data_IF_429468561037
#
_entry.id   IF_429468561037
#
_cell.length_a   1.000
_cell.length_b   1.000
_cell.length_c   1.000
_cell.angle_alpha   90.00
_cell.angle_beta   90.00
_cell.angle_gamma   90.00
#
_symmetry.space_group_name_H-M   'P 1'
#
loop_
_entity.id
_entity.type
_entity.pdbx_description
1 polymer ?
#
# COMPACT_ATOMS: atom_id res chain seq x y z
N UNK A 1 -19.46 10.40 -13.46
CA UNK A 1 -18.57 10.04 -13.72
C UNK A 1 -17.89 8.67 -13.34
N UNK A 2 -17.22 7.91 -14.36
CA UNK A 2 -16.94 6.41 -13.68
C UNK A 2 -15.75 6.62 -13.56
N UNK A 3 -15.38 6.76 -12.25
CA UNK A 3 -13.75 6.72 -11.54
C UNK A 3 -13.25 5.46 -11.64
N UNK A 4 -12.34 4.85 -12.95
CA UNK A 4 -12.03 3.64 -12.64
C UNK A 4 -10.86 3.44 -11.25
N UNK A 5 -11.35 2.60 -10.40
CA UNK A 5 -10.78 2.41 -8.80
C UNK A 5 -9.65 2.51 -9.33
N UNK A 6 -8.80 2.97 -8.52
CA UNK A 6 -7.40 2.49 -8.86
C UNK A 6 -6.93 1.15 -8.40
N UNK A 7 -6.87 0.21 -9.44
CA UNK A 7 -6.16 -1.29 -9.58
C UNK A 7 -5.31 -1.62 -8.44
N UNK A 8 -4.12 -0.80 -8.20
CA UNK A 8 -3.44 -0.46 -6.69
C UNK A 8 -4.28 -1.11 -5.52
N UNK A 9 -5.41 -0.37 -5.48
CA UNK A 9 -5.78 -0.32 -4.06
C UNK A 9 -5.80 -2.33 -3.42
N UNK A 10 -5.86 -2.89 -4.53
CA UNK A 10 -5.68 -4.85 -4.40
C UNK A 10 -4.47 -4.93 -3.55
N UNK A 11 -3.52 -4.17 -3.93
CA UNK A 11 -2.22 -3.87 -3.26
C UNK A 11 -2.24 -3.84 -1.59
N UNK A 12 -3.04 -3.19 -1.21
CA UNK A 12 -2.95 -2.10 -0.07
C UNK A 12 -4.72 -2.31 0.91
N UNK A 13 -4.21 -2.53 2.56
CA UNK A 13 -5.07 -2.59 3.33
C UNK A 13 -5.36 -1.15 3.27
N UNK A 14 -7.04 -0.95 3.56
CA UNK A 14 -7.56 0.35 3.87
C UNK A 14 -7.73 0.65 5.23
N UNK A 15 -7.11 1.35 5.80
CA UNK A 15 -7.03 1.43 7.53
C UNK A 15 -7.60 2.66 8.12
N UNK A 16 -7.56 3.38 8.78
CA UNK A 16 -8.62 4.33 9.69
C UNK A 16 -8.35 5.67 8.64
N UNK A 17 -9.54 6.45 8.87
CA UNK A 17 -9.62 7.84 8.02
C UNK A 17 -8.26 9.12 8.32
N UNK A 18 -7.90 9.37 7.93
CA UNK A 18 -6.30 10.30 8.29
C UNK A 18 -7.25 11.86 8.69
N UNK A 19 -7.82 12.25 7.76
CA UNK A 19 -7.85 13.37 7.62
C UNK A 19 -9.21 13.58 6.45
N UNK A 20 -10.16 14.37 6.30
CA UNK A 20 -11.47 14.45 5.15
C UNK A 20 -11.31 13.98 4.01
N UNK A 21 -10.30 13.91 4.03
CA UNK A 21 -9.53 13.60 2.03
C UNK A 21 -8.53 11.98 1.95
N UNK A 22 -8.10 11.62 3.05
CA UNK A 22 -7.27 10.85 2.42
C UNK A 22 -7.41 9.53 3.74
N UNK A 23 -7.54 8.25 3.44
CA UNK A 23 -7.15 7.09 4.23
C UNK A 23 -5.92 6.66 4.88
N UNK A 24 -5.12 6.35 5.94
CA UNK A 24 -4.04 5.73 6.42
C UNK A 24 -4.57 3.91 5.28
N UNK A 25 -3.59 3.78 4.70
CA UNK A 25 -3.18 2.28 4.11
C UNK A 25 -2.00 1.68 4.38
N UNK A 26 -1.99 0.54 4.30
CA UNK A 26 -0.85 -0.23 4.53
C UNK A 26 -0.93 -1.47 3.14
N UNK A 27 0.56 -1.55 2.57
CA UNK A 27 1.00 -2.54 2.06
C UNK A 27 0.88 -3.62 2.19
N UNK A 28 0.05 -4.42 1.70
CA UNK A 28 -0.52 -5.79 2.12
C UNK A 28 0.86 -6.94 2.24
N UNK A 29 1.87 -6.65 1.33
CA UNK A 29 3.22 -7.08 1.41
C UNK A 29 4.33 -6.77 3.05
N UNK A 30 3.90 -5.55 3.12
CA UNK A 30 4.51 -5.01 4.33
C UNK A 30 3.85 -5.75 5.45
N UNK A 31 2.44 -5.48 5.78
CA UNK A 31 1.41 -6.19 6.82
C UNK A 31 2.07 -7.47 6.88
N UNK A 32 1.98 -8.39 5.79
CA UNK A 32 2.69 -10.26 5.92
C UNK A 32 3.81 -10.25 6.35
N UNK A 33 4.69 -9.39 5.80
CA UNK A 33 6.10 -9.69 6.78
C UNK A 33 6.15 -9.21 8.36
N UNK A 34 5.03 -8.29 8.59
CA UNK A 34 5.03 -7.71 9.96
C UNK A 34 4.21 -8.92 10.86
N UNK A 35 3.33 -9.59 10.61
CA UNK A 35 2.77 -10.60 10.79
C UNK A 35 3.65 -11.80 10.47
N UNK A 36 4.40 -11.97 9.74
CA UNK A 36 5.10 -13.36 9.90
C UNK A 36 6.21 -13.29 10.84
N UNK A 37 6.57 -11.71 11.20
CA UNK A 37 7.63 -11.64 12.14
C UNK A 37 7.06 -11.80 13.56
N UNK A 38 5.84 -11.40 13.76
CA UNK A 38 5.31 -11.54 15.01
C UNK A 38 4.18 -13.23 15.35
N UNK A 39 4.61 -14.05 14.07
CA UNK A 39 3.84 -14.90 14.70
C UNK A 39 4.45 -16.26 15.43
N UNK A 40 5.20 -16.12 16.17
CA UNK A 40 5.85 -16.88 17.02
C UNK A 40 5.32 -16.60 18.09
N UNK A 41 4.70 -15.49 19.05
CA UNK A 41 3.72 -14.93 19.85
C UNK A 41 2.94 -15.32 19.59
N UNK A 42 2.05 -14.63 18.56
CA UNK A 42 0.87 -15.33 18.48
C UNK A 42 0.39 -16.36 18.71
N UNK A 43 1.41 -17.44 17.79
CA UNK A 43 0.84 -18.47 18.04
C UNK A 43 0.90 -19.23 19.49
N UNK A 44 2.27 -18.62 20.31
CA UNK A 44 2.36 -18.53 21.58
C UNK A 44 1.11 -18.82 22.63
N UNK A 45 0.47 -17.41 22.00
CA UNK A 45 -0.69 -16.79 23.14
C UNK A 45 -2.07 -17.81 22.87
N UNK A 46 -1.92 -18.79 21.63
CA UNK A 46 -3.42 -19.09 20.89
C UNK A 46 -3.66 -20.48 21.20
N UNK A 47 -2.29 -21.07 21.53
CA UNK A 47 -2.33 -22.80 21.53
C UNK A 47 -2.75 -23.31 22.43
N UNK A 48 -3.45 -22.89 23.87
CA UNK A 48 -4.70 -23.43 24.31
C UNK A 48 -5.71 -22.60 24.44
N UNK A 49 -5.97 -21.45 23.56
CA UNK A 49 -7.38 -20.01 23.77
C UNK A 49 -8.05 -20.93 23.06
N UNK A 50 -9.27 -20.57 23.92
CA UNK A 50 -10.47 -20.95 23.15
C UNK A 50 -11.20 -20.26 22.04
N UNK A 51 -12.42 -20.40 21.75
CA UNK A 51 -12.45 -19.74 19.73
C UNK A 51 -12.78 -18.32 19.98
N UNK A 52 -12.92 -17.85 21.17
CA UNK A 52 -13.34 -16.51 21.24
C UNK A 52 -12.07 -15.63 21.65
N UNK A 53 -11.19 -15.96 22.01
CA UNK A 53 -9.60 -15.78 22.60
C UNK A 53 -8.77 -15.58 21.21
N UNK A 54 -8.81 -16.70 20.60
CA UNK A 54 -8.25 -16.59 19.37
C UNK A 54 -8.65 -15.55 18.36
N UNK A 55 -10.13 -15.29 18.65
CA UNK A 55 -11.07 -14.27 17.47
C UNK A 55 -10.31 -13.21 17.92
N UNK A 56 -9.46 -12.21 19.45
CA UNK A 56 -9.45 -11.43 19.64
C UNK A 56 -8.31 -11.47 19.34
N UNK A 57 -6.99 -12.41 19.78
CA UNK A 57 -5.59 -12.51 19.47
C UNK A 57 -5.25 -12.31 18.26
N UNK A 58 -5.91 -12.69 17.03
CA UNK A 58 -6.25 -12.71 15.54
C UNK A 58 -6.02 -11.08 15.33
N UNK A 59 -7.48 -10.64 16.06
CA UNK A 59 -7.60 -8.86 15.34
C UNK A 59 -6.35 -8.43 16.39
N UNK A 60 -5.68 -8.40 17.04
CA UNK A 60 -4.92 -8.05 17.80
C UNK A 60 -3.30 -8.28 17.23
N UNK A 61 -2.96 -8.99 16.48
CA UNK A 61 -1.83 -9.39 15.96
C UNK A 61 -2.02 -8.90 14.61
N UNK A 62 -3.31 -8.30 13.74
CA UNK A 62 -3.76 -7.76 12.71
C UNK A 62 -3.17 -6.34 12.97
N UNK A 63 -3.69 -5.88 13.84
CA UNK A 63 -3.63 -4.09 14.96
C UNK A 63 -1.99 -3.83 15.26
N UNK A 64 -1.45 -5.25 15.62
CA UNK A 64 -0.14 -4.72 16.23
C UNK A 64 0.80 -5.20 14.80
N UNK A 65 0.81 -5.54 13.62
CA UNK A 65 1.03 -5.70 12.28
C UNK A 65 0.97 -4.16 11.66
N UNK A 66 -0.27 -3.81 11.78
CA UNK A 66 -0.34 -1.98 11.14
C UNK A 66 0.48 -1.13 12.06
N UNK A 67 0.60 -1.69 13.60
CA UNK A 67 1.70 -0.50 13.74
C UNK A 67 2.97 -0.93 14.05
N UNK A 68 3.51 -1.95 13.61
CA UNK A 68 4.87 -2.43 13.01
C UNK A 68 5.47 -1.49 11.79
N UNK A 69 4.14 -1.27 10.60
CA UNK A 69 4.34 -1.07 9.62
C UNK A 69 4.34 0.68 9.13
N UNK A 70 4.92 1.15 8.05
CA UNK A 70 4.92 2.43 7.48
C UNK A 70 3.58 2.31 7.03
N UNK A 71 2.85 3.42 7.74
CA UNK A 71 1.64 3.49 6.52
C UNK A 71 2.03 4.62 5.69
N UNK A 72 1.12 4.50 4.46
CA UNK A 72 1.44 4.69 3.13
C UNK A 72 -0.03 5.77 2.59
N UNK A 73 -0.37 7.30 2.43
CA UNK A 73 -1.67 7.82 1.95
C UNK A 73 -2.21 7.29 1.07
N UNK A 74 -3.84 6.72 1.03
CA UNK A 74 -4.41 5.97 0.01
C UNK A 74 -4.55 7.07 -0.47
N UNK A 75 -3.70 7.32 -1.66
CA UNK A 75 -3.60 7.95 -3.01
C UNK A 75 -3.12 7.24 -4.40
N UNK A 76 -2.88 7.27 -5.41
CA UNK A 76 -2.53 6.85 -6.54
C UNK A 76 -0.68 6.81 -6.24
N UNK A 77 -0.46 8.32 -6.41
CA UNK A 77 1.02 8.34 -6.34
C UNK A 77 1.92 7.76 -5.31
N UNK A 78 0.79 7.87 -3.64
CA UNK A 78 2.01 7.57 -2.83
C UNK A 78 1.55 5.91 -2.85
N UNK A 79 0.90 5.07 -3.22
CA UNK A 79 0.79 3.84 -3.68
C UNK A 79 1.72 3.05 -4.55
N UNK A 80 2.21 4.37 -5.65
CA UNK A 80 2.84 4.40 -6.89
C UNK A 80 4.35 4.27 -6.05
N UNK A 81 4.81 5.41 -5.12
CA UNK A 81 5.63 5.65 -4.72
C UNK A 81 6.50 4.70 -3.50
N UNK A 82 5.29 4.45 -2.89
CA UNK A 82 5.83 2.99 -2.12
C UNK A 82 6.30 1.51 -2.91
N UNK A 83 5.36 1.28 -3.94
CA UNK A 83 5.88 0.10 -4.27
C UNK A 83 6.80 -0.22 -5.68
N UNK A 84 7.59 1.26 -5.93
CA UNK A 84 8.66 1.03 -7.06
C UNK A 84 9.54 2.26 -6.83
N UNK A 85 9.61 2.79 -5.52
CA UNK A 85 10.19 3.58 -5.06
C UNK A 85 10.06 4.80 -5.79
N UNK A 86 10.79 6.39 -4.88
CA UNK A 86 10.69 7.48 -5.66
C UNK A 86 12.47 7.98 -5.39
N UNK A 87 12.17 9.23 -5.66
CA UNK A 87 13.85 9.59 -5.91
C UNK A 87 14.04 10.06 -4.15
N UNK A 88 13.49 9.81 -3.34
CA UNK A 88 13.53 9.75 -1.89
C UNK A 88 13.60 8.81 -1.15
N UNK A 89 12.84 7.70 -1.55
CA UNK A 89 12.45 6.09 -0.96
C UNK A 89 12.72 5.14 -1.83
N UNK A 90 13.19 3.89 -1.09
CA UNK A 90 13.79 2.48 -2.24
C UNK A 90 11.91 2.20 -2.39
N UNK A 91 12.19 0.76 -2.92
CA UNK A 91 11.22 0.28 -3.71
C UNK A 91 11.09 -0.45 -2.75
N UNK A 92 9.34 -1.46 -2.10
CA UNK A 92 8.84 -2.08 -1.29
C UNK A 92 9.63 -3.29 -1.54
N UNK A 93 10.19 -3.73 -0.68
CA UNK A 93 11.11 -5.14 -0.81
C UNK A 93 9.83 -6.07 -0.72
N UNK A 94 8.85 -6.05 0.32
CA UNK A 94 7.91 -7.30 0.55
C UNK A 94 6.48 -6.91 -0.86
N UNK A 95 6.40 -5.81 -1.59
CA UNK A 95 5.38 -5.91 -2.54
C UNK A 95 6.00 -7.23 -3.31
N UNK A 96 4.32 -7.47 -3.51
CA UNK A 96 4.73 -8.65 -4.78
C UNK A 96 5.48 -8.22 -6.21
N UNK A 97 5.79 -8.83 -7.33
CA UNK A 97 5.90 -8.68 -8.49
C UNK A 97 4.80 -8.12 -9.44
N UNK A 98 4.07 -8.66 -9.25
CA UNK A 98 2.64 -8.31 -10.03
C UNK A 98 1.93 -6.82 -9.82
N UNK A 99 2.24 -6.32 -8.05
CA UNK A 99 1.98 -5.05 -7.15
C UNK A 99 3.05 -3.54 -8.44
N UNK A 100 4.14 -4.45 -8.11
CA UNK A 100 5.27 -3.50 -8.57
C UNK A 100 5.34 -3.35 -10.34
N UNK A 101 4.81 -4.25 -11.16
CA UNK A 101 4.21 -4.28 -12.31
C UNK A 101 3.48 -3.10 -12.76
N UNK A 102 1.81 -3.47 -12.07
CA UNK A 102 1.19 -2.68 -11.97
C UNK A 102 1.69 -1.18 -12.21
N UNK A 103 2.20 -0.83 -10.76
CA UNK A 103 2.85 0.28 -10.57
C UNK A 103 3.41 1.14 -11.55
N UNK A 104 4.36 0.40 -12.26
CA UNK A 104 5.27 0.47 -13.27
C UNK A 104 4.55 1.04 -14.74
N UNK A 105 3.32 0.29 -14.78
CA UNK A 105 2.65 0.74 -15.99
C UNK A 105 1.64 1.79 -15.60
N UNK A 106 1.35 1.89 -14.47
CA UNK A 106 0.80 3.80 -14.37
C UNK A 106 1.48 4.39 -14.55
N UNK A 107 2.44 4.39 -14.09
CA UNK A 107 4.00 5.56 -13.53
C UNK A 107 3.78 5.44 -15.15
N UNK A 108 4.02 4.74 -16.28
CA UNK A 108 4.09 4.96 -17.75
C UNK A 108 2.97 5.48 -18.51
N UNK A 109 1.82 5.13 -18.15
CA UNK A 109 0.69 5.77 -18.73
C UNK A 109 0.60 7.41 -18.36
N UNK A 110 1.32 7.40 -17.01
CA UNK A 110 0.56 8.79 -16.05
C UNK A 110 1.83 10.17 -17.01
N UNK A 111 3.03 9.53 -17.51
CA UNK A 111 4.38 10.50 -18.25
C UNK A 111 3.37 10.22 -19.85
N UNK A 112 3.29 9.47 -20.57
CA UNK A 112 2.78 9.43 -21.91
C UNK A 112 1.37 10.70 -22.08
N UNK A 113 0.68 10.59 -20.74
CA UNK A 113 -0.65 11.60 -20.81
C UNK A 113 0.09 12.74 -20.68
N UNK A 114 0.66 12.42 -19.15
CA UNK A 114 1.33 14.30 -19.48
C UNK A 114 2.56 14.93 -21.06
N UNK A 115 2.95 14.45 -21.42
CA UNK A 115 3.48 14.76 -22.98
C UNK A 115 2.62 15.18 -23.92
N UNK A 116 1.79 14.49 -23.71
CA UNK A 116 0.49 14.52 -24.71
C UNK A 116 -0.20 15.90 -24.31
N UNK A 117 -0.23 16.39 -22.96
CA UNK A 117 -0.69 17.61 -22.38
C UNK A 117 -0.39 18.48 -22.45
N UNK A 118 0.94 18.68 -22.56
CA UNK A 118 2.31 19.94 -23.15
C UNK A 118 1.32 20.51 -24.54
N UNK A 119 1.25 21.80 -23.94
CA UNK A 119 1.26 22.47 -25.50
C UNK A 119 2.57 22.63 -25.88
N UNK A 120 3.00 22.35 -27.40
CA UNK A 120 4.35 22.67 -27.90
C UNK A 120 4.29 24.66 -28.25
N UNK A 121 4.97 25.39 -27.00
CA UNK A 121 6.03 26.45 -27.12
C UNK A 121 6.79 26.74 -28.30
N UNK A 122 6.42 26.38 -29.48
CA UNK A 122 6.69 27.74 -30.30
C UNK A 122 7.27 28.64 -30.26
N UNK A 123 8.28 29.07 -29.34
CA UNK A 123 8.66 30.55 -29.63
C UNK A 123 9.44 30.89 -30.81
N UNK A 124 8.54 31.71 -31.85
CA UNK A 124 8.30 32.17 -32.84
C UNK A 124 9.66 33.49 -32.62
N UNK A 125 10.44 33.46 -33.31
CA UNK A 125 11.33 34.56 -33.45
C UNK A 125 11.59 35.77 -32.06
#
# INVERSE_FOLDING_TARGET
>A
MSTKANVLWKYFHKGEKQNSAHYATYCLGCLNNAKESLREDYEERVRDADEATRFNEEQKWFDDACQAVPSVRGDKHAFIAHLIGSKANKECEHASEEAKSEARAQRHAERDTASKKAPRTTQTK
#
